data_IF_299590760890
#
_entry.id   IF_299590760890
#
_cell.length_a   1.000
_cell.length_b   1.000
_cell.length_c   1.000
_cell.angle_alpha   90.00
_cell.angle_beta   90.00
_cell.angle_gamma   90.00
#
_symmetry.space_group_name_H-M   'P 1'
#
loop_
_entity.id
_entity.type
_entity.pdbx_description
1 polymer ?
#
# COMPACT_ATOMS: atom_id res chain seq x y z
N UNK A 1 60.85 15.26 -10.84
CA UNK A 1 60.27 15.26 -12.13
C UNK A 1 59.40 13.72 -12.37
N UNK A 2 57.85 13.85 -12.02
CA UNK A 2 56.72 14.80 -12.41
C UNK A 2 56.00 14.22 -13.93
N UNK A 3 55.53 13.54 -13.79
CA UNK A 3 53.75 13.26 -13.99
C UNK A 3 52.55 12.85 -13.61
N UNK A 4 51.42 13.06 -13.24
CA UNK A 4 50.51 12.66 -12.54
C UNK A 4 49.48 12.91 -13.96
N UNK A 5 48.50 12.04 -13.75
CA UNK A 5 47.24 11.79 -14.38
C UNK A 5 46.63 10.96 -15.41
N UNK A 6 45.77 9.73 -15.57
CA UNK A 6 44.22 10.60 -14.39
C UNK A 6 43.60 9.45 -15.06
N UNK A 7 42.83 8.61 -13.88
CA UNK A 7 41.39 8.14 -13.99
C UNK A 7 40.63 8.61 -14.82
N UNK A 8 40.27 7.95 -16.17
CA UNK A 8 39.04 8.54 -16.61
C UNK A 8 37.84 8.34 -16.54
N UNK A 9 37.52 9.93 -16.01
CA UNK A 9 35.56 10.33 -15.71
C UNK A 9 34.79 9.60 -16.59
N UNK A 10 33.77 8.82 -15.90
CA UNK A 10 32.78 8.52 -16.04
C UNK A 10 31.74 9.34 -16.84
N UNK A 11 30.91 9.11 -17.80
CA UNK A 11 30.26 10.03 -18.44
C UNK A 11 29.11 11.09 -17.63
N UNK A 12 29.49 12.61 -17.50
CA UNK A 12 28.48 13.36 -17.16
C UNK A 12 26.78 13.08 -17.21
N UNK A 13 26.89 13.19 -18.40
CA UNK A 13 25.62 12.75 -19.21
C UNK A 13 25.05 12.15 -19.02
N UNK A 14 25.10 11.18 -18.22
CA UNK A 14 24.42 9.57 -17.82
C UNK A 14 23.60 9.96 -16.35
N UNK A 15 24.71 10.92 -15.54
CA UNK A 15 23.96 11.02 -13.77
C UNK A 15 23.44 12.09 -13.75
N UNK A 16 22.66 13.44 -14.74
CA UNK A 16 22.19 13.70 -14.74
C UNK A 16 20.96 13.55 -15.72
N UNK A 17 20.64 12.75 -16.39
CA UNK A 17 19.40 11.94 -16.95
C UNK A 17 18.91 10.91 -15.34
N UNK A 18 19.33 10.28 -15.10
CA UNK A 18 19.63 9.53 -13.76
C UNK A 18 18.84 10.15 -12.94
N UNK A 19 19.27 11.70 -12.36
CA UNK A 19 18.92 12.29 -11.05
C UNK A 19 17.29 12.63 -11.39
N UNK A 20 17.54 12.99 -12.57
CA UNK A 20 15.97 13.12 -13.13
C UNK A 20 14.63 12.14 -12.97
N UNK A 21 15.33 11.10 -13.37
CA UNK A 21 14.41 9.65 -13.12
C UNK A 21 14.05 9.49 -11.95
N UNK A 22 15.03 10.06 -10.81
CA UNK A 22 15.16 10.00 -9.61
C UNK A 22 14.10 10.64 -8.84
N UNK A 23 14.04 11.57 -9.35
CA UNK A 23 12.98 12.68 -8.54
C UNK A 23 12.00 12.67 -9.26
N UNK A 24 11.65 12.23 -10.60
CA UNK A 24 10.26 11.94 -10.55
C UNK A 24 9.70 10.41 -10.42
N UNK A 25 10.56 9.61 -9.61
CA UNK A 25 10.07 8.61 -8.92
C UNK A 25 9.21 8.85 -7.57
N UNK A 26 10.40 9.40 -6.75
CA UNK A 26 10.59 10.58 -5.55
C UNK A 26 9.06 11.45 -5.50
N UNK A 27 8.70 12.02 -6.51
CA UNK A 27 7.22 12.73 -6.66
C UNK A 27 6.08 11.79 -6.77
N UNK A 28 6.65 10.95 -7.98
CA UNK A 28 5.27 9.64 -7.97
C UNK A 28 4.86 9.00 -6.84
N UNK A 29 6.27 8.65 -5.83
CA UNK A 29 5.89 7.57 -4.57
C UNK A 29 5.05 8.28 -3.82
N UNK A 30 5.56 9.50 -3.63
CA UNK A 30 4.94 10.49 -2.43
C UNK A 30 3.10 10.86 -2.77
N UNK A 31 2.63 11.07 -4.43
CA UNK A 31 1.36 11.11 -4.54
C UNK A 31 1.07 10.01 -4.60
N UNK A 32 1.45 9.01 -4.68
CA UNK A 32 0.57 7.11 -5.14
C UNK A 32 0.25 7.22 -3.21
N UNK A 33 1.32 7.20 -2.74
CA UNK A 33 1.41 6.81 -0.92
C UNK A 33 0.58 8.08 -0.62
N UNK A 34 -0.13 9.14 -0.75
CA UNK A 34 -0.69 9.94 -0.36
C UNK A 34 -2.51 9.54 -1.32
N UNK A 35 -2.56 9.33 -2.17
CA UNK A 35 -3.90 8.75 -3.05
C UNK A 35 -4.07 7.14 -2.06
N UNK A 36 -3.24 6.51 -2.27
CA UNK A 36 -3.46 5.06 -0.98
C UNK A 36 -3.75 5.39 0.56
N UNK A 37 -2.94 6.49 1.02
CA UNK A 37 -3.50 6.91 2.38
C UNK A 37 -4.97 7.44 2.58
N UNK A 38 -5.82 7.96 1.65
CA UNK A 38 -6.90 8.47 1.29
C UNK A 38 -8.00 7.05 1.01
N UNK A 39 -7.48 6.07 0.07
CA UNK A 39 -8.26 5.21 -0.52
C UNK A 39 -9.45 4.14 0.88
N UNK A 40 -10.29 4.30 0.20
CA UNK A 40 -11.35 3.21 0.97
C UNK A 40 -11.11 2.22 0.81
N UNK A 41 -11.83 1.38 1.83
CA UNK A 41 -11.57 -0.20 1.36
C UNK A 41 -12.45 -1.02 2.43
N UNK A 42 -13.37 -1.79 1.99
CA UNK A 42 -14.87 -2.60 2.35
C UNK A 42 -15.00 -3.65 1.98
N UNK A 43 -14.86 -4.67 3.38
CA UNK A 43 -15.45 -5.72 3.64
C UNK A 43 -16.67 -5.96 4.42
N UNK A 44 -17.30 -7.08 3.69
CA UNK A 44 -18.45 -7.55 4.51
C UNK A 44 -17.99 -8.99 5.44
N UNK A 45 -19.29 -8.97 6.23
CA UNK A 45 -19.41 -10.23 6.87
C UNK A 45 -20.93 -10.79 7.02
N UNK A 46 -20.71 -12.19 6.86
CA UNK A 46 -22.63 -12.59 7.75
C UNK A 46 -23.43 -12.02 6.29
N UNK A 47 -23.10 -12.75 4.99
CA UNK A 47 -23.93 -12.69 3.68
C UNK A 47 -24.32 -10.92 4.15
N UNK A 48 -23.21 -10.01 4.60
CA UNK A 48 -23.78 -8.85 4.36
C UNK A 48 -24.26 -7.61 5.39
N UNK A 49 -24.47 -8.71 6.33
CA UNK A 49 -24.89 -7.95 7.61
C UNK A 49 -24.13 -7.18 8.58
N UNK A 50 -22.90 -7.24 8.35
CA UNK A 50 -21.96 -6.82 8.66
C UNK A 50 -20.98 -5.81 7.16
N UNK A 51 -20.62 -4.64 7.32
CA UNK A 51 -19.85 -4.14 6.38
C UNK A 51 -19.12 -3.04 7.41
N UNK A 52 -17.74 -3.30 7.13
CA UNK A 52 -16.67 -1.98 7.91
C UNK A 52 -15.47 -1.83 6.67
N UNK A 53 -15.64 -0.52 6.68
CA UNK A 53 -14.48 0.21 5.59
C UNK A 53 -13.71 0.78 6.47
N UNK A 54 -11.99 0.74 6.03
CA UNK A 54 -11.30 1.35 6.47
C UNK A 54 -10.16 2.39 5.23
N UNK A 55 -9.61 2.91 5.96
CA UNK A 55 -8.75 3.54 4.97
C UNK A 55 -7.36 2.89 4.76
N UNK A 56 -6.35 3.48 3.79
CA UNK A 56 -5.44 2.94 3.30
C UNK A 56 -3.90 3.58 4.23
N UNK A 57 -4.59 4.24 5.55
CA UNK A 57 -3.82 4.38 6.74
C UNK A 57 -4.15 3.09 8.11
N UNK A 58 -4.98 2.16 7.44
CA UNK A 58 -5.64 1.38 8.47
C UNK A 58 -6.14 1.62 9.67
N UNK A 59 -7.06 2.73 9.27
CA UNK A 59 -8.29 3.30 10.49
C UNK A 59 -9.10 2.82 9.71
N UNK A 60 -10.36 2.44 11.16
CA UNK A 60 -11.99 2.25 10.75
C UNK A 60 -12.07 3.47 9.95
N UNK A 61 -13.03 3.61 9.27
CA UNK A 61 -13.88 4.76 8.90
C UNK A 61 -15.27 4.64 8.79
N UNK A 62 -15.73 2.94 9.16
CA UNK A 62 -17.16 2.90 8.68
C UNK A 62 -17.54 1.64 9.53
N UNK A 63 -18.74 1.46 10.09
CA UNK A 63 -19.30 0.13 9.87
C UNK A 63 -20.70 0.66 9.78
N UNK A 64 -21.37 -0.65 9.25
CA UNK A 64 -22.77 -0.93 9.23
C UNK A 64 -23.43 -2.28 9.51
N UNK A 65 -24.41 -2.22 10.63
CA UNK A 65 -25.03 -3.28 10.47
C UNK A 65 -26.53 -3.39 10.39
N UNK A 66 -26.65 -4.53 9.90
CA UNK A 66 -28.05 -4.70 9.88
C UNK A 66 -28.65 -5.47 10.96
N UNK A 67 -29.88 -4.97 11.20
CA UNK A 67 -30.53 -5.28 12.83
C UNK A 67 -30.75 -6.88 12.92
N UNK A 68 -30.47 -7.54 11.84
CA UNK A 68 -30.88 -8.95 12.18
C UNK A 68 -29.84 -9.39 12.97
N UNK A 69 -28.39 -8.80 13.09
CA UNK A 69 -27.32 -9.66 13.54
C UNK A 69 -27.10 -8.70 14.94
N UNK A 70 -28.53 -7.56 15.37
CA UNK A 70 -28.23 -6.92 16.74
C UNK A 70 -29.27 -7.67 17.68
N UNK A 71 -28.81 -9.12 18.15
CA UNK A 71 -29.54 -9.77 19.26
C UNK A 71 -28.55 -9.83 20.48
N UNK A 72 -29.67 -9.05 21.81
CA UNK A 72 -28.63 -9.01 22.89
C UNK A 72 -28.40 -10.58 23.38
N UNK A 73 -29.56 -11.39 22.93
CA UNK A 73 -29.31 -12.62 23.25
C UNK A 73 -27.96 -13.62 23.04
N UNK A 74 -27.20 -12.96 21.99
CA UNK A 74 -26.44 -13.62 20.48
C UNK A 74 -25.31 -12.14 20.49
N UNK A 75 -24.60 -12.01 21.18
CA UNK A 75 -23.58 -10.70 21.01
C UNK A 75 -22.05 -11.64 20.28
N UNK A 76 -22.47 -13.05 20.66
CA UNK A 76 -21.24 -13.14 20.21
C UNK A 76 -21.21 -13.53 18.52
N UNK A 77 -22.21 -14.09 18.36
CA UNK A 77 -22.18 -13.75 16.79
C UNK A 77 -22.03 -12.46 15.92
N UNK A 78 -22.35 -11.59 16.76
CA UNK A 78 -21.97 -9.91 16.26
C UNK A 78 -20.75 -9.74 15.91
N UNK A 79 -19.92 -10.09 17.44
CA UNK A 79 -18.09 -9.77 17.84
C UNK A 79 -17.92 -10.82 16.14
N UNK A 80 -18.16 -11.65 16.23
CA UNK A 80 -17.31 -12.56 14.96
C UNK A 80 -17.67 -11.88 13.64
N UNK A 81 -18.43 -11.91 13.59
CA UNK A 81 -18.82 -11.42 12.01
C UNK A 81 -18.16 -9.50 11.70
N UNK A 82 -18.12 -8.91 13.11
CA UNK A 82 -17.26 -7.67 12.83
C UNK A 82 -15.64 -8.06 13.00
N UNK A 83 -15.24 -8.76 13.95
CA UNK A 83 -13.65 -9.36 13.65
C UNK A 83 -13.69 -9.96 12.18
N UNK A 84 -14.26 -10.52 11.50
CA UNK A 84 -14.18 -11.15 10.52
C UNK A 84 -14.18 -10.07 9.18
N UNK A 85 -15.31 -8.97 9.35
CA UNK A 85 -15.43 -8.49 8.33
C UNK A 85 -14.67 -6.85 8.36
N UNK A 86 -13.41 -6.73 9.28
CA UNK A 86 -12.68 -5.63 10.13
C UNK A 86 -11.24 -6.50 9.72
N UNK A 87 -11.06 -7.80 9.94
CA UNK A 87 -9.33 -8.37 9.54
C UNK A 87 -9.36 -8.63 8.03
N UNK A 88 -10.69 -8.89 7.30
CA UNK A 88 -10.55 -8.90 6.10
C UNK A 88 -10.52 -7.28 5.16
N UNK A 89 -10.85 -6.15 5.42
CA UNK A 89 -10.74 -4.83 5.23
C UNK A 89 -9.02 -4.56 5.14
N UNK A 90 -8.59 -4.85 6.26
CA UNK A 90 -7.30 -4.40 6.96
C UNK A 90 -6.25 -5.41 5.29
N UNK A 91 -6.73 -6.66 5.76
CA UNK A 91 -5.81 -7.20 4.49
C UNK A 91 -6.28 -6.93 3.04
N UNK A 92 -7.60 -5.74 2.51
CA UNK A 92 -7.27 -5.50 1.21
C UNK A 92 -6.53 -4.27 1.16
N UNK A 93 -6.80 -3.49 2.89
CA UNK A 93 -5.26 -2.42 2.24
C UNK A 93 -3.95 -2.56 2.43
N UNK A 94 -4.00 -3.63 2.98
CA UNK A 94 -2.16 -4.04 3.38
C UNK A 94 -1.87 -4.61 1.50
N UNK A 95 -3.17 -5.45 0.83
CA UNK A 95 -2.60 -6.14 -0.36
C UNK A 95 -2.70 -4.96 -1.61
N UNK A 96 -3.16 -3.86 -1.12
CA UNK A 96 -3.07 -2.76 -2.20
C UNK A 96 -2.09 -1.99 -2.18
N UNK A 97 -1.35 -1.65 -0.88
CA UNK A 97 0.25 -1.17 -0.34
C UNK A 97 1.10 -2.23 -0.87
N UNK A 98 1.15 -3.33 -0.94
CA UNK A 98 1.91 -4.01 -1.22
C UNK A 98 1.72 -4.44 -2.77
N UNK A 99 0.82 -3.80 -3.61
CA UNK A 99 0.43 -3.89 -4.80
C UNK A 99 1.11 -2.82 -5.64
N UNK A 100 1.01 -1.47 -4.59
CA UNK A 100 1.54 -0.24 -5.62
C UNK A 100 3.37 -0.61 -5.13
N UNK A 101 3.98 -0.95 -3.65
CA UNK A 101 5.28 -1.06 -4.12
C UNK A 101 5.80 -2.09 -5.20
N UNK A 102 4.62 -2.96 -5.15
CA UNK A 102 5.48 -3.67 -6.47
C UNK A 102 5.10 -3.42 -7.78
N UNK A 103 4.69 -2.69 -8.16
CA UNK A 103 4.47 -1.79 -9.41
C UNK A 103 6.00 -0.99 -9.57
N UNK A 104 5.91 -0.29 -8.37
CA UNK A 104 7.31 0.40 -8.63
C UNK A 104 8.76 -0.22 -8.46
N UNK A 105 8.20 -1.45 -7.82
CA UNK A 105 9.64 -2.25 -8.01
C UNK A 105 10.05 -2.58 -8.78
N UNK A 106 8.51 -2.92 -9.78
CA UNK A 106 8.77 -3.64 -11.22
C UNK A 106 9.16 -2.84 -12.35
N UNK A 107 8.45 -1.56 -12.46
CA UNK A 107 8.92 -0.78 -12.65
C UNK A 107 10.20 0.59 -12.99
N UNK A 108 10.97 -0.14 -11.79
CA UNK A 108 12.80 0.18 -11.71
C UNK A 108 13.45 -1.26 -12.41
N UNK A 109 12.86 -1.64 -12.94
CA UNK A 109 14.15 -2.89 -13.70
C UNK A 109 14.63 -3.72 -12.37
N UNK A 110 14.21 -3.60 -11.26
CA UNK A 110 15.08 -4.56 -10.12
C UNK A 110 14.40 -5.65 -9.40
N UNK A 111 13.21 -6.00 -10.88
CA UNK A 111 12.78 -7.54 -11.01
C UNK A 111 13.91 -8.41 -10.90
N UNK A 112 15.13 -8.77 -11.18
CA UNK A 112 16.26 -9.16 -10.88
C UNK A 112 17.14 -9.11 -9.73
N UNK A 113 16.84 -10.04 -8.90
CA UNK A 113 16.96 -10.59 -7.43
C UNK A 113 17.22 -9.75 -6.39
N UNK A 114 16.27 -9.65 -5.70
CA UNK A 114 16.28 -9.77 -3.92
C UNK A 114 15.85 -11.03 -3.25
N UNK A 115 16.36 -11.75 -2.87
CA UNK A 115 15.65 -13.49 -2.02
C UNK A 115 15.43 -12.22 -0.64
N UNK A 116 14.25 -12.07 -0.70
CA UNK A 116 13.46 -12.03 0.95
C UNK A 116 12.78 -13.08 0.91
#
# INVERSE_FOLDING_TARGET
>A
MAKRGGFPGGMPGNMNNLMKQAQRMQRQMEENQKELETKEFTAKAGGGAVEVTVSGKKEVTKVKLSAEVVDPDDIEMLEDLVMAATNEALRMAEEANAEVMNKMAGGLGLGGGLPF
#
